data_IF_445286756522
#
_entry.id   IF_445286756522
#
_cell.length_a   1.000
_cell.length_b   1.000
_cell.length_c   1.000
_cell.angle_alpha   90.00
_cell.angle_beta   90.00
_cell.angle_gamma   90.00
#
_symmetry.space_group_name_H-M   'P 1'
#
loop_
_entity.id
_entity.type
_entity.pdbx_description
1 polymer ?
#
# COMPACT_ATOMS: atom_id res chain seq x y z
N UNK A 1 25.71 12.92 -3.17
CA UNK A 1 25.26 11.18 -3.18
C UNK A 1 23.64 11.31 -3.42
N UNK A 2 23.20 11.34 -4.64
CA UNK A 2 21.68 11.80 -4.92
C UNK A 2 20.44 10.84 -4.50
N UNK A 3 20.50 10.94 -3.52
CA UNK A 3 18.84 10.03 -3.50
C UNK A 3 17.87 10.45 -3.73
N UNK A 4 17.21 10.25 -4.84
CA UNK A 4 15.24 10.61 -5.49
C UNK A 4 14.94 10.34 -4.28
N UNK A 5 14.63 11.78 -3.22
CA UNK A 5 13.09 11.74 -2.67
C UNK A 5 11.81 11.65 -3.02
N UNK A 6 11.12 10.00 -3.16
CA UNK A 6 9.92 10.25 -3.50
C UNK A 6 9.35 9.72 -2.15
N UNK A 7 8.57 10.94 -1.49
CA UNK A 7 7.48 11.12 -0.59
C UNK A 7 6.75 9.79 -1.07
N UNK A 8 6.38 8.48 0.01
CA UNK A 8 5.61 7.63 -0.24
C UNK A 8 4.70 7.86 0.94
N UNK A 9 3.19 7.74 0.62
CA UNK A 9 2.41 8.06 1.39
C UNK A 9 1.83 6.44 2.50
N UNK A 10 0.92 6.25 3.06
CA UNK A 10 -0.05 5.33 3.26
C UNK A 10 -0.48 4.95 2.37
N UNK A 11 -1.37 3.66 2.05
CA UNK A 11 -2.01 3.74 0.73
C UNK A 11 -3.52 3.71 1.72
N UNK A 12 -4.23 4.20 0.70
CA UNK A 12 -5.81 4.11 0.46
C UNK A 12 -5.64 3.73 -0.67
N UNK A 13 -5.79 2.68 -1.53
CA UNK A 13 -6.82 2.73 -3.05
C UNK A 13 -7.80 3.02 -3.05
N UNK A 14 -8.46 3.64 -3.93
CA UNK A 14 -9.51 3.65 -3.91
C UNK A 14 -9.89 3.41 -5.59
N UNK A 15 -10.59 2.65 -5.58
CA UNK A 15 -10.99 2.18 -7.13
C UNK A 15 -12.05 2.53 -7.34
N UNK A 16 -12.19 3.43 -9.00
CA UNK A 16 -13.72 3.95 -9.38
C UNK A 16 -13.34 2.87 -10.69
N UNK A 17 -14.72 2.63 -10.47
CA UNK A 17 -15.45 1.40 -11.81
C UNK A 17 -16.44 2.94 -12.25
N UNK A 18 -17.00 2.56 -13.63
CA UNK A 18 -17.32 3.72 -14.78
C UNK A 18 -18.60 4.37 -13.98
N UNK A 19 -19.43 5.51 -14.10
CA UNK A 19 -18.97 6.36 -14.90
C UNK A 19 -19.44 7.81 -14.07
N UNK A 20 -18.74 8.95 -14.32
CA UNK A 20 -18.84 10.08 -13.96
C UNK A 20 -18.86 11.14 -12.95
N UNK A 21 -17.77 11.76 -12.68
CA UNK A 21 -17.67 12.69 -11.59
C UNK A 21 -17.59 12.68 -10.27
N UNK A 22 -17.13 13.29 -9.12
CA UNK A 22 -16.81 13.80 -8.24
C UNK A 22 -16.46 13.58 -7.01
N UNK A 23 -15.93 14.22 -5.83
CA UNK A 23 -15.11 13.64 -4.69
C UNK A 23 -14.99 13.70 -3.32
N UNK A 24 -14.47 13.46 -2.93
CA UNK A 24 -14.21 12.40 -1.39
C UNK A 24 -14.25 13.00 -0.20
N UNK A 25 -14.52 12.06 0.56
CA UNK A 25 -14.66 12.24 2.25
C UNK A 25 -13.68 10.93 2.52
N UNK A 26 -13.00 11.64 3.54
CA UNK A 26 -12.03 10.24 4.23
C UNK A 26 -11.64 10.84 5.52
N UNK A 27 -12.23 9.32 6.64
CA UNK A 27 -11.59 9.72 7.89
C UNK A 27 -10.77 8.76 8.05
N UNK A 28 -9.84 8.87 9.13
CA UNK A 28 -7.86 8.54 9.39
C UNK A 28 -7.76 7.45 10.57
N UNK A 29 -6.76 6.62 10.50
CA UNK A 29 -5.95 5.88 11.92
C UNK A 29 -4.97 4.57 11.61
N UNK A 30 -3.71 4.96 11.53
CA UNK A 30 -2.23 4.24 11.26
C UNK A 30 -2.24 3.13 11.45
N UNK A 31 -3.22 2.12 11.00
CA UNK A 31 -3.15 0.15 11.59
C UNK A 31 -2.98 -0.77 10.17
N UNK A 32 -3.46 -0.04 8.80
CA UNK A 32 -4.53 -0.64 8.22
C UNK A 32 -4.22 -0.25 6.79
N UNK A 33 -4.52 -1.07 6.15
CA UNK A 33 -4.48 -0.75 4.51
C UNK A 33 -5.50 -1.04 3.91
N UNK A 34 -6.50 0.03 3.62
CA UNK A 34 -8.06 -0.24 3.39
C UNK A 34 -7.99 0.09 1.91
N UNK A 35 -8.90 0.01 1.15
CA UNK A 35 -9.49 -0.19 0.05
C UNK A 35 -10.66 0.02 -0.57
N UNK A 36 -11.22 0.58 -1.06
CA UNK A 36 -12.83 1.10 -1.21
C UNK A 36 -12.98 0.59 -3.10
N UNK A 37 -13.62 0.33 -3.06
CA UNK A 37 -14.19 0.43 -4.51
C UNK A 37 -15.89 0.89 -4.66
N UNK A 38 -15.97 1.78 -5.53
CA UNK A 38 -17.22 3.06 -5.90
C UNK A 38 -17.62 2.62 -7.41
N UNK A 39 -18.76 2.33 -7.55
CA UNK A 39 -19.99 2.83 -8.50
C UNK A 39 -20.15 3.83 -9.02
N UNK A 40 -20.33 4.39 -9.89
CA UNK A 40 -20.94 5.29 -10.41
C UNK A 40 -21.15 6.62 -9.52
N UNK A 41 -22.43 5.44 -8.50
CA UNK A 41 -23.54 6.70 -7.64
C UNK A 41 -22.99 6.49 -6.41
N UNK A 42 -21.59 6.72 -6.38
CA UNK A 42 -20.61 6.78 -5.01
C UNK A 42 -21.15 5.72 -4.00
N UNK A 43 -22.00 4.52 -4.13
CA UNK A 43 -22.27 3.35 -3.49
C UNK A 43 -20.64 2.81 -3.47
N UNK A 44 -20.49 2.41 -2.10
CA UNK A 44 -19.23 1.58 -1.75
C UNK A 44 -19.82 0.00 -2.01
N UNK A 45 -18.72 -0.61 -3.21
CA UNK A 45 -19.45 -1.66 -3.90
C UNK A 45 -18.77 -2.66 -3.09
N UNK A 46 -17.52 -2.32 -2.35
CA UNK A 46 -16.72 -3.65 -1.65
C UNK A 46 -15.74 -2.36 -0.71
N UNK A 47 -15.40 -3.15 0.51
CA UNK A 47 -14.20 -2.39 1.59
C UNK A 47 -13.52 -3.67 1.80
N UNK A 48 -12.23 -3.92 1.28
CA UNK A 48 -11.26 -4.85 1.92
C UNK A 48 -10.42 -4.24 2.96
N UNK A 49 -9.84 -4.71 3.80
CA UNK A 49 -9.05 -4.28 5.15
C UNK A 49 -8.14 -5.35 5.04
N UNK A 50 -6.47 -4.77 5.11
CA UNK A 50 -5.63 -5.47 5.75
C UNK A 50 -4.87 -4.78 7.35
N UNK A 51 -4.98 -5.21 8.66
CA UNK A 51 -4.63 -5.19 9.73
C UNK A 51 -2.80 -5.88 9.46
N UNK A 52 -1.83 -4.76 10.08
CA UNK A 52 -0.65 -5.20 9.87
C UNK A 52 -0.07 -6.20 10.58
N UNK A 53 -0.31 -5.78 11.57
CA UNK A 53 0.08 -6.96 12.68
C UNK A 53 -0.52 -8.09 13.21
N UNK A 54 -2.26 -8.67 12.65
CA UNK A 54 -2.23 -9.51 12.86
C UNK A 54 -2.48 -10.53 11.85
N UNK A 55 -2.75 -9.92 10.22
CA UNK A 55 -2.56 -10.03 9.42
C UNK A 55 -1.19 -10.49 8.08
N UNK A 56 -0.22 -9.84 8.73
CA UNK A 56 1.34 -10.17 8.65
C UNK A 56 1.99 -9.96 9.77
N UNK A 57 1.72 -10.96 10.54
CA UNK A 57 2.39 -11.13 12.37
C UNK A 57 3.83 -11.81 12.29
N UNK A 58 4.38 -11.99 10.68
CA UNK A 58 5.82 -12.12 10.54
C UNK A 58 6.75 -11.00 10.65
N UNK A 59 6.27 -10.41 10.69
CA UNK A 59 6.70 -8.41 10.72
C UNK A 59 7.10 -8.22 12.33
N UNK A 60 6.48 -8.63 13.27
CA UNK A 60 6.58 -8.45 14.46
C UNK A 60 6.38 -7.11 15.13
N UNK A 61 5.69 -6.19 14.45
CA UNK A 61 5.62 -4.61 14.50
C UNK A 61 4.24 -4.51 15.57
N UNK A 62 4.30 -3.36 16.05
CA UNK A 62 3.27 -2.94 16.48
C UNK A 62 2.54 -2.07 16.33
N UNK A 63 1.16 -1.86 16.14
CA UNK A 63 0.28 -0.89 15.28
C UNK A 63 1.15 -0.55 14.19
N UNK A 64 1.84 -1.37 13.47
CA UNK A 64 2.17 -1.61 11.71
C UNK A 64 3.58 -0.89 12.01
N UNK A 65 4.49 -0.85 13.32
CA UNK A 65 5.71 0.36 13.23
C UNK A 65 7.07 -0.31 14.13
N UNK A 66 7.68 -0.60 14.06
CA UNK A 66 9.01 -0.71 15.15
C UNK A 66 9.31 0.57 15.68
N UNK A 67 9.28 0.36 17.03
CA UNK A 67 9.81 1.44 17.93
C UNK A 67 11.38 1.36 18.24
N UNK A 68 11.92 2.72 18.49
CA UNK A 68 13.50 1.93 18.90
C UNK A 68 13.35 3.37 19.85
N UNK A 69 13.44 3.28 20.89
CA UNK A 69 13.78 4.21 22.12
C UNK A 69 14.89 4.87 22.13
N UNK A 70 16.22 3.61 21.74
CA UNK A 70 17.54 4.38 21.92
C UNK A 70 18.36 4.81 20.54
N UNK A 71 17.65 4.78 20.02
CA UNK A 71 17.29 5.86 18.76
C UNK A 71 16.85 7.10 18.73
N UNK A 72 16.78 7.81 19.13
CA UNK A 72 15.73 8.93 19.27
C UNK A 72 14.33 9.13 19.13
N UNK A 73 14.10 7.97 19.97
CA UNK A 73 12.55 7.40 19.29
C UNK A 73 12.57 7.55 17.83
N UNK A 74 13.15 6.68 16.75
CA UNK A 74 12.96 6.27 16.03
C UNK A 74 11.54 5.22 16.00
N UNK A 75 11.21 5.73 15.04
CA UNK A 75 9.75 4.81 14.98
C UNK A 75 9.59 4.62 13.18
N UNK A 76 9.95 3.72 12.37
CA UNK A 76 9.71 3.29 11.32
C UNK A 76 8.72 1.82 11.23
N UNK A 77 8.21 1.78 9.91
CA UNK A 77 7.49 0.74 9.50
C UNK A 77 8.80 -0.18 8.00
N UNK A 78 8.54 -1.48 8.27
CA UNK A 78 9.08 -2.56 6.71
C UNK A 78 8.56 -1.71 5.87
N UNK A 79 9.20 -1.37 4.68
CA UNK A 79 8.54 -1.35 3.54
C UNK A 79 8.02 -2.28 2.75
N UNK A 80 8.85 -3.14 2.90
CA UNK A 80 8.50 -4.96 2.35
C UNK A 80 7.29 -5.06 2.90
N UNK A 81 6.69 -4.90 4.18
CA UNK A 81 5.37 -5.31 4.53
C UNK A 81 3.97 -4.27 4.47
N UNK A 82 4.64 -2.96 3.77
CA UNK A 82 3.75 -2.43 2.88
C UNK A 82 3.14 -3.06 1.68
N UNK A 83 4.46 -3.15 0.81
CA UNK A 83 4.22 -4.09 -0.44
C UNK A 83 3.34 -5.81 -0.34
N UNK A 84 3.75 -6.52 0.92
CA UNK A 84 3.03 -7.67 0.77
C UNK A 84 1.50 -7.59 1.17
N UNK A 85 1.22 -6.46 2.27
CA UNK A 85 0.03 -5.54 2.41
C UNK A 85 -1.15 -5.81 1.05
N UNK A 86 -0.32 -4.52 0.32
CA UNK A 86 -0.75 -4.90 -1.39
C UNK A 86 -1.27 -5.90 -1.79
N UNK A 87 -0.39 -6.74 -1.97
CA UNK A 87 -0.76 -7.74 -2.45
C UNK A 87 -1.38 -8.97 -2.11
N UNK A 88 -1.44 -8.95 -0.52
CA UNK A 88 -3.19 -9.84 0.09
C UNK A 88 -4.25 -8.87 -0.26
N UNK A 89 -4.37 -7.80 0.14
CA UNK A 89 -5.69 -6.94 -0.09
C UNK A 89 -6.33 -7.03 -1.42
N UNK A 90 -5.25 -7.12 -2.59
CA UNK A 90 -5.64 -7.53 -3.92
C UNK A 90 -5.83 -8.75 -4.05
N UNK A 91 -5.25 -9.83 -3.74
CA UNK A 91 -5.90 -10.99 -3.26
C UNK A 91 -7.25 -11.40 -2.50
N UNK A 92 -7.10 -10.44 -1.43
CA UNK A 92 -9.01 -10.51 -0.78
C UNK A 92 -9.73 -10.27 -1.54
N UNK A 93 -9.62 -9.17 -2.15
CA UNK A 93 -10.58 -8.11 -3.54
C UNK A 93 -10.78 -9.30 -4.57
N UNK A 94 -9.43 -10.30 -5.13
CA UNK A 94 -10.01 -11.25 -6.02
C UNK A 94 -10.93 -12.91 -5.24
N UNK A 95 -10.75 -12.39 -4.18
CA UNK A 95 -11.59 -13.85 -3.59
C UNK A 95 -12.97 -13.08 -3.59
N UNK A 96 -13.38 -12.40 -3.87
CA UNK A 96 -14.39 -11.56 -4.07
C UNK A 96 -14.96 -12.16 -5.36
N UNK A 97 -16.11 -11.40 -5.40
CA UNK A 97 -17.13 -11.10 -6.92
C UNK A 97 -16.74 -9.53 -7.29
N UNK A 98 -15.32 -9.16 -7.43
CA UNK A 98 -15.30 -7.95 -7.79
C UNK A 98 -14.66 -8.28 -9.19
N UNK A 99 -15.16 -7.33 -9.95
CA UNK A 99 -15.09 -7.78 -11.58
C UNK A 99 -13.28 -6.33 -12.21
N UNK A 100 -12.51 -6.83 -12.04
CA UNK A 100 -11.54 -5.96 -12.04
C UNK A 100 -11.65 -5.29 -13.67
N UNK A 101 -12.50 -6.09 -14.16
CA UNK A 101 -12.67 -5.06 -15.57
C UNK A 101 -13.41 -3.99 -15.77
N UNK A 102 -13.80 -3.80 -14.44
CA UNK A 102 -14.73 -2.41 -14.35
C UNK A 102 -14.23 -1.03 -14.01
N UNK A 103 -13.00 -1.06 -13.73
CA UNK A 103 -12.25 -0.71 -13.07
C UNK A 103 -11.56 0.34 -14.37
N UNK A 104 -11.47 1.62 -13.87
CA UNK A 104 -10.92 2.77 -14.49
C UNK A 104 -10.14 3.74 -14.00
N UNK A 105 -9.75 3.74 -12.83
CA UNK A 105 -9.25 4.59 -12.18
C UNK A 105 -8.72 3.83 -11.08
N UNK A 106 -7.39 4.28 -10.48
CA UNK A 106 -6.98 3.55 -9.37
C UNK A 106 -6.27 5.30 -8.88
N UNK A 107 -6.70 5.52 -7.64
CA UNK A 107 -6.07 7.08 -6.81
C UNK A 107 -5.75 6.04 -5.49
N UNK A 108 -5.12 7.17 -4.76
CA UNK A 108 -4.71 6.63 -2.96
C UNK A 108 -4.27 7.96 -2.62
N UNK A 109 -4.52 7.67 -1.16
CA UNK A 109 -3.89 8.92 -0.30
C UNK A 109 -3.04 8.14 0.92
N UNK A 110 -2.29 8.59 1.31
CA UNK A 110 -1.21 7.89 2.54
C UNK A 110 -0.71 9.29 3.55
N UNK A 111 -0.29 8.46 4.56
CA UNK A 111 0.55 9.45 5.74
C UNK A 111 1.73 10.62 5.26
N UNK A 112 1.14 11.38 6.13
CA UNK A 112 2.33 12.86 5.57
C UNK A 112 3.22 12.29 6.47
N UNK A 113 4.60 12.50 5.90
CA UNK A 113 5.86 12.49 6.46
C UNK A 113 6.52 11.74 6.53
N UNK A 114 6.03 10.29 6.12
CA UNK A 114 6.80 8.75 5.89
C UNK A 114 7.42 9.33 4.77
N UNK A 115 8.95 8.75 4.83
CA UNK A 115 9.74 8.59 3.69
C UNK A 115 10.34 7.05 2.85
N UNK A 116 10.43 7.07 1.97
CA UNK A 116 10.66 5.43 1.21
C UNK A 116 12.29 6.03 0.24
N UNK A 117 13.02 5.03 0.95
CA UNK A 117 14.30 5.22 0.15
C UNK A 117 14.58 4.18 -0.73
N UNK A 118 14.64 4.67 -2.14
CA UNK A 118 14.76 3.51 -2.97
C UNK A 118 16.10 2.94 -3.27
N UNK A 119 16.66 2.24 -3.02
CA UNK A 119 17.79 1.33 -3.87
C UNK A 119 18.11 1.90 -5.25
N UNK A 120 19.38 2.05 -5.30
CA UNK A 120 19.47 2.27 -6.74
C UNK A 120 19.88 0.90 -7.85
N UNK A 121 18.96 0.92 -8.81
CA UNK A 121 18.82 0.29 -9.11
C UNK A 121 16.95 -0.21 -9.70
N UNK A 122 16.38 0.01 -8.90
CA UNK A 122 14.73 -0.27 -8.28
C UNK A 122 13.95 0.11 -9.46
N UNK A 123 14.02 1.02 -10.23
CA UNK A 123 13.59 1.39 -11.41
C UNK A 123 13.47 0.51 -12.52
N UNK A 124 14.75 -0.03 -12.61
CA UNK A 124 14.67 -1.58 -13.35
C UNK A 124 13.79 -2.59 -13.30
N UNK A 125 13.46 -3.05 -11.71
CA UNK A 125 13.14 -3.94 -10.84
C UNK A 125 11.87 -3.88 -11.57
N UNK A 126 10.85 -2.41 -11.51
CA UNK A 126 9.39 -1.79 -11.44
C UNK A 126 9.00 -2.09 -12.71
N UNK A 127 9.97 -1.55 -13.69
CA UNK A 127 9.50 -1.88 -15.42
C UNK A 127 9.79 -3.31 -16.14
N UNK A 128 10.28 -4.26 -15.14
CA UNK A 128 10.52 -5.58 -15.37
C UNK A 128 9.18 -6.62 -14.63
N UNK A 129 8.45 -6.51 -13.78
CA UNK A 129 7.12 -6.64 -13.27
C UNK A 129 6.86 -7.38 -13.95
N UNK A 130 7.42 -9.74 -12.84
CA UNK A 130 6.34 -10.24 -13.67
C UNK A 130 5.12 -11.34 -12.76
N UNK A 131 4.31 -10.73 -13.80
CA UNK A 131 2.52 -10.65 -13.16
C UNK A 131 2.49 -12.47 -12.47
N UNK A 132 3.32 -12.98 -12.85
CA UNK A 132 3.23 -14.38 -12.38
C UNK A 132 4.01 -14.77 -11.01
N UNK A 133 4.66 -13.77 -10.81
CA UNK A 133 5.22 -14.04 -8.93
C UNK A 133 4.71 -12.21 -8.19
N UNK A 134 5.28 -13.01 -6.77
CA UNK A 134 4.29 -11.75 -5.85
C UNK A 134 5.47 -10.36 -6.02
N UNK A 135 4.79 -9.34 -5.64
CA UNK A 135 5.28 -8.53 -5.55
C UNK A 135 6.35 -8.16 -4.56
N UNK A 136 6.13 -8.74 -3.56
CA UNK A 136 7.09 -8.69 -2.10
C UNK A 136 8.66 -9.51 -2.80
N UNK A 137 8.19 -10.87 -3.58
CA UNK A 137 9.27 -11.20 -3.57
C UNK A 137 10.23 -10.31 -4.51
N UNK A 138 10.02 -9.74 -6.08
CA UNK A 138 10.43 -8.93 -6.80
C UNK A 138 11.09 -7.63 -6.18
N UNK A 139 10.26 -7.07 -5.65
CA UNK A 139 10.65 -6.24 -4.39
C UNK A 139 11.55 -6.12 -3.23
N UNK A 140 11.64 -7.09 -3.12
CA UNK A 140 12.68 -7.51 -1.28
C UNK A 140 13.98 -6.30 -1.40
N UNK A 141 14.91 -6.61 -2.71
CA UNK A 141 15.75 -5.20 -2.94
C UNK A 141 15.24 -4.48 -3.20
N UNK A 142 14.55 -3.82 -3.43
CA UNK A 142 14.46 -2.42 -4.02
C UNK A 142 14.31 -1.70 -2.88
N UNK A 143 14.69 -1.54 -1.60
CA UNK A 143 14.47 -0.52 -0.65
C UNK A 143 15.92 -0.51 -0.07
N UNK A 144 16.17 0.65 0.24
CA UNK A 144 17.60 1.09 1.14
C UNK A 144 16.95 1.12 2.48
N UNK A 145 16.86 0.37 2.61
CA UNK A 145 16.75 -0.33 4.39
C UNK A 145 17.98 0.15 5.10
N UNK A 146 18.01 1.33 6.17
CA UNK A 146 19.47 1.56 6.77
C UNK A 146 19.07 1.12 8.42
#
# INVERSE_FOLDING_TARGET
>A
MNFTLIQAAIFYLIILTESKSTNLLANTVFVQLIRISLESSLNIVTTELVHFDSDLPRYKTKDGVYRDLTVNGRIVSPTIMWVEALNLILHKLSSTNFDFKKVIAFSGSGQQHDNVFWQKGSSQILTSLDPNKSLKDQLQNAFSVK
#
